data_IF_226400335279
#
_entry.id   IF_226400335279
#
_cell.length_a   1.000
_cell.length_b   1.000
_cell.length_c   1.000
_cell.angle_alpha   90.00
_cell.angle_beta   90.00
_cell.angle_gamma   90.00
#
_symmetry.space_group_name_H-M   'P 1'
#
loop_
_entity.id
_entity.type
_entity.pdbx_description
1 polymer ?
#
# COMPACT_ATOMS: atom_id res chain seq x y z
N UNK A 1 -14.48 19.60 0.58
CA UNK A 1 -15.58 19.49 0.52
C UNK A 1 -15.78 20.99 -0.41
N UNK A 2 -16.76 20.10 -1.26
CA UNK A 2 -17.66 20.70 -3.16
C UNK A 2 -17.77 21.66 -2.29
N UNK A 3 -17.62 23.14 -3.24
CA UNK A 3 -18.15 24.42 -2.60
C UNK A 3 -19.34 24.80 -2.67
N UNK A 4 -20.24 23.79 -2.03
CA UNK A 4 -21.86 24.08 -1.47
C UNK A 4 -21.95 25.09 -0.92
N UNK A 5 -22.86 25.75 -1.59
CA UNK A 5 -23.56 27.29 -1.23
C UNK A 5 -24.78 26.53 -0.24
N UNK A 6 -25.09 27.44 0.83
CA UNK A 6 -26.30 27.52 1.81
C UNK A 6 -27.54 26.67 0.96
N UNK A 7 -27.92 27.18 -0.12
CA UNK A 7 -28.94 26.79 -1.13
C UNK A 7 -28.92 25.81 -1.46
N UNK A 8 -27.53 25.27 -1.93
CA UNK A 8 -27.55 23.74 -2.63
C UNK A 8 -27.52 22.90 -0.87
N UNK A 9 -26.73 23.43 -0.13
CA UNK A 9 -26.88 22.26 1.66
C UNK A 9 -28.39 22.45 1.87
N UNK A 10 -29.26 22.90 1.83
CA UNK A 10 -29.95 22.97 1.75
C UNK A 10 -31.51 22.53 0.93
N UNK A 11 -31.33 22.57 -0.48
CA UNK A 11 -31.98 21.34 -1.26
C UNK A 11 -31.83 20.01 -1.38
N UNK A 12 -29.98 19.54 -0.63
CA UNK A 12 -29.84 18.45 -0.44
C UNK A 12 -30.31 17.80 0.61
N UNK A 13 -30.73 18.98 1.79
CA UNK A 13 -31.58 18.15 3.01
C UNK A 13 -32.63 18.01 2.62
N UNK A 14 -33.27 18.62 1.90
CA UNK A 14 -35.18 18.78 1.67
C UNK A 14 -35.39 17.79 1.00
N UNK A 15 -33.84 16.76 0.07
CA UNK A 15 -34.44 15.51 -0.43
C UNK A 15 -34.61 14.09 0.57
N UNK A 16 -34.24 14.23 2.07
CA UNK A 16 -34.36 13.67 3.17
C UNK A 16 -35.50 14.06 4.49
N UNK A 17 -35.58 15.31 4.30
CA UNK A 17 -36.00 16.01 5.32
C UNK A 17 -37.63 17.11 4.82
N UNK A 18 -38.39 16.65 5.15
CA UNK A 18 -39.54 17.34 5.24
C UNK A 18 -39.69 18.52 6.02
N UNK A 19 -40.09 20.44 5.66
CA UNK A 19 -40.10 21.29 6.26
C UNK A 19 -39.04 21.69 6.98
N UNK A 20 -39.42 22.02 8.53
CA UNK A 20 -37.91 22.33 9.30
C UNK A 20 -37.17 23.40 8.44
N UNK A 21 -37.77 24.45 7.93
CA UNK A 21 -36.66 25.75 6.98
C UNK A 21 -35.95 26.21 7.70
N UNK A 22 -36.33 26.51 9.03
CA UNK A 22 -35.28 27.43 9.90
C UNK A 22 -34.46 26.35 10.36
N UNK A 23 -34.11 25.39 10.49
CA UNK A 23 -33.17 24.66 10.93
C UNK A 23 -31.88 24.02 10.17
N UNK A 24 -32.34 23.86 9.13
CA UNK A 24 -32.22 23.65 7.81
C UNK A 24 -31.07 24.98 7.40
N UNK A 25 -31.60 25.89 7.48
CA UNK A 25 -30.91 27.25 7.14
C UNK A 25 -29.70 27.47 7.91
N UNK A 26 -30.11 27.03 9.38
CA UNK A 26 -29.06 27.52 10.45
C UNK A 26 -28.26 26.51 10.48
N UNK A 27 -28.04 25.01 9.87
CA UNK A 27 -27.03 24.41 9.51
C UNK A 27 -25.91 24.31 8.16
N UNK A 28 -26.99 24.85 7.46
CA UNK A 28 -26.18 25.37 6.01
C UNK A 28 -25.22 26.59 6.02
N UNK A 29 -25.57 27.29 7.11
CA UNK A 29 -25.13 28.52 6.98
C UNK A 29 -23.67 27.91 7.94
N UNK A 30 -24.15 27.72 9.17
CA UNK A 30 -22.56 26.66 10.09
C UNK A 30 -21.53 26.32 9.16
N UNK A 31 -22.24 24.85 8.28
CA UNK A 31 -21.48 24.09 7.83
C UNK A 31 -20.34 25.00 6.58
N UNK A 32 -21.27 26.11 6.22
CA UNK A 32 -20.84 27.16 4.94
C UNK A 32 -19.47 28.21 5.74
N UNK A 33 -20.27 28.94 7.04
CA UNK A 33 -18.84 29.32 7.92
C UNK A 33 -18.05 28.45 7.89
N UNK A 34 -17.63 27.45 8.20
CA UNK A 34 -16.20 26.21 7.98
C UNK A 34 -15.65 26.15 6.66
N UNK A 35 -16.21 26.53 6.17
CA UNK A 35 -15.38 26.62 4.95
C UNK A 35 -14.72 27.96 4.49
N UNK A 36 -15.31 28.96 4.62
CA UNK A 36 -15.08 30.31 4.85
C UNK A 36 -13.61 30.56 5.82
N UNK A 37 -13.63 30.07 7.24
CA UNK A 37 -13.10 29.92 8.08
C UNK A 37 -11.54 28.97 7.50
N UNK A 38 -11.92 28.22 6.75
CA UNK A 38 -10.79 27.37 6.04
C UNK A 38 -10.00 28.57 5.34
N UNK A 39 -10.29 29.67 4.94
CA UNK A 39 -10.07 30.46 3.34
C UNK A 39 -9.26 31.79 3.97
N UNK A 40 -9.54 31.68 5.44
CA UNK A 40 -8.81 32.86 6.36
C UNK A 40 -7.89 32.47 6.30
N UNK A 41 -6.50 34.28 6.56
CA UNK A 41 -5.19 33.74 6.97
C UNK A 41 -5.07 32.98 8.49
N UNK A 42 -3.91 32.52 8.60
CA UNK A 42 -3.86 31.51 9.81
C UNK A 42 -4.35 32.50 11.40
N UNK A 43 -3.79 33.71 11.00
CA UNK A 43 -3.92 34.59 12.12
C UNK A 43 -5.47 35.01 12.38
N UNK A 44 -6.28 35.08 11.58
CA UNK A 44 -7.60 35.23 11.56
C UNK A 44 -8.23 33.99 12.12
N UNK A 45 -7.87 33.17 11.32
CA UNK A 45 -8.38 31.63 11.97
C UNK A 45 -8.89 30.91 13.05
N UNK A 46 -8.32 31.58 13.84
CA UNK A 46 -7.85 30.45 15.07
C UNK A 46 -8.79 31.39 16.10
N UNK A 47 -9.14 33.09 15.78
CA UNK A 47 -9.89 33.84 16.27
C UNK A 47 -11.40 33.50 16.08
N UNK A 48 -11.51 32.74 14.81
CA UNK A 48 -12.87 32.25 14.61
C UNK A 48 -13.36 30.85 15.11
N UNK A 49 -14.42 31.20 16.21
CA UNK A 49 -14.44 30.12 16.65
C UNK A 49 -15.45 29.79 15.70
N UNK A 50 -15.82 28.21 15.61
CA UNK A 50 -17.70 26.99 14.97
C UNK A 50 -18.62 27.96 15.49
N UNK A 51 -19.89 28.34 15.25
CA UNK A 51 -20.70 28.31 15.68
C UNK A 51 -21.86 27.17 16.01
N UNK A 52 -21.87 26.63 17.22
CA UNK A 52 -22.76 25.41 17.48
C UNK A 52 -24.01 26.11 17.28
N UNK A 53 -24.89 24.53 17.50
CA UNK A 53 -26.02 24.93 17.10
C UNK A 53 -26.84 24.35 18.14
N UNK A 54 -28.60 25.27 18.87
CA UNK A 54 -28.65 24.58 19.71
C UNK A 54 -30.37 24.14 19.28
N UNK A 55 -30.96 22.89 19.16
CA UNK A 55 -31.94 22.89 18.14
C UNK A 55 -33.22 22.66 19.39
N UNK A 56 -34.31 23.48 19.33
CA UNK A 56 -35.30 23.35 20.03
C UNK A 56 -36.34 22.80 19.37
N UNK A 57 -37.41 22.07 20.01
CA UNK A 57 -38.42 21.24 19.44
C UNK A 57 -39.18 19.80 19.97
N UNK A 58 -40.38 19.66 19.61
CA UNK A 58 -40.69 18.03 19.99
C UNK A 58 -39.92 17.44 19.40
N UNK A 59 -40.06 15.76 20.07
CA UNK A 59 -39.42 14.28 19.14
C UNK A 59 -39.86 14.05 18.31
N UNK A 60 -39.21 13.56 17.16
CA UNK A 60 -39.58 13.48 16.17
C UNK A 60 -39.76 13.96 14.96
N UNK A 61 -39.69 15.47 15.37
CA UNK A 61 -39.80 16.58 14.13
C UNK A 61 -38.10 16.28 13.45
N UNK A 62 -37.02 15.32 13.19
CA UNK A 62 -35.85 15.12 12.73
C UNK A 62 -34.88 16.00 13.21
N UNK A 63 -34.90 16.81 14.05
CA UNK A 63 -33.53 17.31 14.66
C UNK A 63 -32.29 16.46 14.93
N UNK A 64 -32.23 15.35 14.63
CA UNK A 64 -31.21 13.88 15.18
C UNK A 64 -31.02 14.37 13.16
N UNK A 65 -32.03 13.64 12.67
CA UNK A 65 -31.81 13.12 11.23
C UNK A 65 -30.89 14.52 10.45
N UNK A 66 -31.18 16.01 10.57
CA UNK A 66 -31.01 16.97 10.41
C UNK A 66 -29.61 17.00 10.47
N UNK A 67 -28.99 16.71 11.24
CA UNK A 67 -27.26 16.64 12.17
C UNK A 67 -26.83 15.68 11.54
N UNK A 68 -27.85 14.01 11.23
CA UNK A 68 -27.18 13.06 10.14
C UNK A 68 -26.71 13.16 9.21
N UNK A 69 -28.10 13.60 8.34
CA UNK A 69 -27.65 13.90 7.04
C UNK A 69 -26.55 14.85 6.77
N UNK A 70 -26.65 16.08 7.02
CA UNK A 70 -25.50 17.36 7.42
C UNK A 70 -24.38 16.61 7.11
N UNK A 71 -23.80 15.89 8.37
CA UNK A 71 -22.57 14.93 8.54
C UNK A 71 -22.24 13.92 7.21
N UNK A 72 -23.07 13.43 6.20
CA UNK A 72 -23.39 12.55 5.34
C UNK A 72 -22.74 13.43 4.32
N UNK A 73 -23.57 14.70 3.76
CA UNK A 73 -23.15 15.62 3.29
C UNK A 73 -21.74 15.90 3.11
N UNK A 74 -21.53 16.50 4.34
CA UNK A 74 -20.05 17.04 4.40
C UNK A 74 -19.00 16.07 4.26
N UNK A 75 -19.13 14.73 4.05
CA UNK A 75 -18.10 13.76 4.84
C UNK A 75 -17.57 13.84 6.24
N UNK A 76 -18.36 13.86 7.26
CA UNK A 76 -17.90 14.27 8.21
C UNK A 76 -17.84 12.87 9.48
N UNK A 77 -17.08 13.15 10.11
CA UNK A 77 -17.38 11.73 11.21
C UNK A 77 -18.44 12.54 12.11
N UNK A 78 -19.27 11.33 12.67
CA UNK A 78 -20.64 11.68 12.89
C UNK A 78 -20.84 10.86 14.37
N UNK A 79 -21.15 11.49 15.44
CA UNK A 79 -21.30 10.61 17.14
C UNK A 79 -22.84 11.39 17.58
N UNK A 80 -23.51 10.46 18.22
CA UNK A 80 -24.83 10.61 18.98
C UNK A 80 -24.90 10.15 20.10
N UNK A 81 -24.86 10.94 20.96
CA UNK A 81 -25.06 11.03 22.43
C UNK A 81 -25.71 11.19 22.93
N UNK A 82 -26.41 11.01 24.26
CA UNK A 82 -27.17 11.31 25.08
C UNK A 82 -26.69 12.01 26.65
N UNK A 83 -26.94 13.10 26.77
CA UNK A 83 -26.79 13.81 27.93
C UNK A 83 -26.77 13.21 29.44
N UNK A 84 -27.73 12.39 29.08
CA UNK A 84 -27.91 11.88 30.70
C UNK A 84 -27.18 10.62 31.16
N UNK A 85 -26.18 10.12 29.81
CA UNK A 85 -25.27 8.79 30.32
C UNK A 85 -23.99 9.58 31.05
N UNK A 86 -23.38 11.07 31.48
CA UNK A 86 -22.87 11.69 31.60
C UNK A 86 -23.26 12.18 33.40
N UNK A 87 -24.85 12.30 33.53
CA UNK A 87 -25.58 12.44 35.09
C UNK A 87 -25.72 11.82 35.42
N UNK A 88 -26.13 10.51 35.04
CA UNK A 88 -26.64 9.14 35.69
C UNK A 88 -26.00 8.93 36.80
N UNK A 89 -26.72 8.77 38.37
CA UNK A 89 -25.61 8.60 39.50
C UNK A 89 -25.61 7.13 39.57
N UNK A 90 -24.21 7.07 39.90
CA UNK A 90 -23.03 5.94 39.97
C UNK A 90 -21.66 6.25 40.11
N UNK A 91 -21.11 4.97 40.28
CA UNK A 91 -19.88 5.25 41.30
C UNK A 91 -18.56 5.71 40.78
N UNK A 92 -18.99 5.73 38.93
CA UNK A 92 -17.76 6.12 38.32
C UNK A 92 -18.11 6.76 36.89
N UNK A 93 -18.62 7.66 36.70
CA UNK A 93 -19.16 8.19 35.60
C UNK A 93 -18.48 7.75 34.37
N UNK A 94 -19.38 7.84 33.29
CA UNK A 94 -18.78 7.98 31.82
C UNK A 94 -17.58 9.37 31.73
N UNK A 95 -16.69 9.14 31.23
CA UNK A 95 -15.62 10.18 31.35
C UNK A 95 -16.41 11.12 29.96
N UNK A 96 -16.28 12.26 30.21
CA UNK A 96 -16.75 13.34 28.67
C UNK A 96 -15.40 13.17 27.69
N UNK A 97 -14.29 12.99 28.22
CA UNK A 97 -13.56 12.86 27.05
C UNK A 97 -13.65 11.52 26.17
N UNK A 98 -14.47 10.81 26.48
CA UNK A 98 -14.85 9.55 25.60
C UNK A 98 -15.67 10.18 24.29
N UNK A 99 -16.38 11.13 24.64
CA UNK A 99 -16.69 11.73 23.54
C UNK A 99 -15.83 12.15 22.55
N UNK A 100 -14.71 12.66 22.51
CA UNK A 100 -13.96 12.67 21.64
C UNK A 100 -13.23 12.01 21.03
N UNK A 101 -12.43 10.57 22.05
CA UNK A 101 -11.94 9.50 21.51
C UNK A 101 -13.59 8.43 20.52
N UNK A 102 -14.59 8.82 20.70
CA UNK A 102 -15.54 7.81 20.24
C UNK A 102 -15.56 8.90 18.56
N UNK A 103 -15.39 10.05 18.55
CA UNK A 103 -15.47 10.72 17.85
C UNK A 103 -14.17 10.30 16.70
N UNK A 104 -13.51 10.27 17.15
CA UNK A 104 -11.86 10.12 16.42
C UNK A 104 -12.13 8.31 15.61
N UNK A 105 -12.28 7.45 16.26
CA UNK A 105 -12.82 6.07 16.29
C UNK A 105 -13.23 6.22 15.12
N UNK A 106 -14.78 7.03 15.15
CA UNK A 106 -15.41 7.16 13.76
C UNK A 106 -14.80 7.25 12.43
N UNK A 107 -13.81 8.81 12.38
CA UNK A 107 -13.24 9.39 11.91
C UNK A 107 -12.18 8.41 11.30
N UNK A 108 -11.49 7.73 11.84
CA UNK A 108 -9.91 6.65 11.51
C UNK A 108 -10.82 5.35 10.26
N UNK A 109 -12.00 4.91 10.72
CA UNK A 109 -12.77 4.03 10.17
C UNK A 109 -13.55 4.80 8.96
N UNK A 110 -13.74 5.58 8.84
CA UNK A 110 -13.99 6.75 7.47
C UNK A 110 -13.20 6.79 6.62
N UNK A 111 -12.14 7.14 6.94
CA UNK A 111 -10.91 7.00 5.94
C UNK A 111 -10.09 5.71 5.84
N UNK A 112 -10.10 4.89 7.13
CA UNK A 112 -10.23 3.27 6.24
C UNK A 112 -11.18 3.21 5.31
N UNK A 113 -12.40 3.03 5.50
CA UNK A 113 -13.41 2.38 4.45
C UNK A 113 -12.70 3.52 3.16
N UNK A 114 -12.81 4.72 2.69
CA UNK A 114 -12.44 5.63 1.50
C UNK A 114 -10.80 4.86 1.15
N UNK A 115 -10.29 4.73 2.06
CA UNK A 115 -9.00 4.29 1.42
C UNK A 115 -9.06 2.93 0.87
N UNK A 116 -9.71 1.47 1.60
CA UNK A 116 -10.07 -0.05 0.79
C UNK A 116 -10.64 0.59 -0.35
N UNK A 117 -11.80 1.45 -0.74
CA UNK A 117 -12.26 1.71 -1.65
C UNK A 117 -11.52 1.90 -3.21
N UNK A 118 -10.76 3.07 -2.55
CA UNK A 118 -9.95 3.26 -3.90
C UNK A 118 -8.58 2.76 -3.76
N UNK A 119 -8.26 1.76 -3.21
CA UNK A 119 -7.45 0.91 -3.47
C UNK A 119 -7.87 -0.70 -4.01
N UNK A 120 -9.04 -0.68 -4.23
CA UNK A 120 -9.78 -2.13 -4.46
C UNK A 120 -9.66 -2.68 -5.42
N UNK A 121 -10.15 -1.91 -6.59
CA UNK A 121 -9.36 -2.35 -7.99
C UNK A 121 -7.42 -2.91 -8.41
N UNK A 122 -6.89 -1.89 -7.61
CA UNK A 122 -5.72 -2.55 -7.90
C UNK A 122 -5.23 -3.82 -6.91
N UNK A 123 -5.52 -3.93 -5.90
CA UNK A 123 -5.52 -5.29 -4.86
C UNK A 123 -6.01 -6.17 -5.54
N UNK A 124 -6.88 -6.47 -6.20
CA UNK A 124 -8.12 -7.04 -7.04
C UNK A 124 -7.05 -7.62 -7.86
N UNK A 125 -6.15 -6.80 -8.66
CA UNK A 125 -5.45 -7.38 -9.63
C UNK A 125 -4.10 -7.84 -9.25
N UNK A 126 -3.67 -7.36 -8.70
CA UNK A 126 -2.65 -8.07 -7.46
C UNK A 126 -2.97 -9.32 -6.66
N UNK A 127 -4.19 -9.55 -6.18
CA UNK A 127 -4.64 -10.36 -5.80
C UNK A 127 -4.92 -11.90 -6.61
N UNK A 128 -5.29 -11.64 -8.33
CA UNK A 128 -5.50 -12.52 -9.51
C UNK A 128 -4.40 -12.84 -9.56
N UNK A 129 -3.15 -12.29 -9.90
CA UNK A 129 -1.67 -12.32 -10.26
C UNK A 129 -0.83 -12.95 -9.15
N UNK A 130 -1.16 -12.93 -7.74
CA UNK A 130 -0.25 -13.76 -6.80
C UNK A 130 -1.25 -15.20 -7.28
N UNK A 131 -2.23 -15.32 -7.36
CA UNK A 131 -3.05 -16.65 -7.42
C UNK A 131 -2.65 -17.19 -8.58
N UNK A 132 -2.53 -16.77 -9.49
CA UNK A 132 -1.99 -17.60 -10.80
C UNK A 132 -0.55 -17.44 -11.27
N UNK A 133 0.18 -16.65 -10.24
CA UNK A 133 1.12 -17.32 -9.62
C UNK A 133 1.51 -18.67 -9.20
N UNK A 134 0.79 -18.88 -8.23
CA UNK A 134 0.65 -20.30 -7.24
C UNK A 134 0.08 -21.34 -8.45
N UNK A 135 -0.63 -21.10 -9.00
CA UNK A 135 -1.48 -21.85 -9.85
C UNK A 135 -0.24 -22.64 -11.43
N UNK A 136 0.33 -21.47 -11.62
CA UNK A 136 0.93 -21.72 -12.70
C UNK A 136 2.69 -20.76 -11.96
N UNK A 137 3.72 -21.58 -10.88
CA UNK A 137 4.78 -20.81 -11.01
C UNK A 137 5.77 -20.70 -12.20
N UNK A 138 6.51 -19.34 -12.24
CA UNK A 138 7.29 -19.32 -13.94
C UNK A 138 8.64 -19.90 -13.04
N UNK A 139 9.28 -21.17 -13.45
CA UNK A 139 10.43 -21.78 -13.61
C UNK A 139 11.60 -20.06 -13.80
N UNK A 140 12.15 -19.27 -12.57
CA UNK A 140 12.67 -18.61 -12.53
C UNK A 140 14.31 -19.05 -13.14
N UNK A 141 14.65 -18.75 -13.82
CA UNK A 141 16.28 -19.12 -14.88
C UNK A 141 17.42 -19.00 -13.81
N UNK A 142 17.73 -20.03 -13.21
CA UNK A 142 18.85 -19.50 -12.38
C UNK A 142 19.85 -19.31 -13.15
N UNK A 143 20.10 -18.99 -14.36
CA UNK A 143 21.21 -18.42 -15.36
C UNK A 143 20.72 -16.91 -15.12
N UNK A 144 20.23 -16.30 -14.83
CA UNK A 144 19.96 -14.64 -15.20
C UNK A 144 20.52 -13.88 -13.79
N UNK A 145 20.71 -14.80 -12.95
CA UNK A 145 21.69 -14.23 -12.12
C UNK A 145 23.17 -14.96 -11.56
N UNK A 146 23.26 -15.93 -12.56
CA UNK A 146 24.94 -16.15 -12.84
C UNK A 146 25.71 -15.49 -13.88
N UNK A 147 24.68 -14.74 -15.13
CA UNK A 147 24.72 -13.91 -15.86
C UNK A 147 25.24 -12.78 -15.42
N UNK A 148 24.51 -12.22 -14.66
CA UNK A 148 24.70 -10.36 -14.02
C UNK A 148 26.03 -10.69 -13.23
N UNK A 149 26.28 -11.63 -12.42
CA UNK A 149 27.45 -12.00 -11.45
C UNK A 149 28.22 -12.01 -12.45
N UNK A 150 28.78 -12.40 -13.10
CA UNK A 150 29.77 -12.97 -14.32
C UNK A 150 29.75 -11.33 -15.35
N UNK A 151 28.95 -10.84 -15.83
CA UNK A 151 29.59 -9.48 -16.22
C UNK A 151 29.74 -8.60 -15.65
N UNK A 152 28.94 -8.81 -13.71
CA UNK A 152 29.88 -7.19 -12.81
C UNK A 152 31.76 -7.75 -12.85
N UNK A 153 32.03 -8.69 -12.62
CA UNK A 153 33.31 -9.67 -12.38
C UNK A 153 34.19 -9.03 -13.46
N UNK A 154 33.45 -9.55 -14.59
CA UNK A 154 34.55 -8.73 -16.14
C UNK A 154 34.31 -7.73 -16.09
N UNK A 155 33.35 -6.70 -15.96
CA UNK A 155 33.43 -5.23 -15.95
C UNK A 155 35.11 -4.77 -14.70
N UNK A 156 34.54 -5.66 -13.71
CA UNK A 156 35.80 -4.88 -12.67
C UNK A 156 37.15 -5.31 -13.23
N UNK A 157 37.30 -6.33 -13.86
CA UNK A 157 38.73 -7.17 -14.00
C UNK A 157 39.16 -6.09 -15.03
N UNK A 158 38.24 -5.42 -16.19
CA UNK A 158 38.63 -4.40 -17.38
C UNK A 158 39.08 -3.20 -16.66
N UNK A 159 38.36 -2.72 -15.65
CA UNK A 159 38.94 -1.41 -14.64
C UNK A 159 39.76 -1.61 -14.29
N UNK A 160 39.78 -2.36 -13.87
CA UNK A 160 41.20 -2.81 -12.99
C UNK A 160 42.57 -2.29 -13.84
N UNK A 161 42.70 -3.37 -14.98
CA UNK A 161 43.50 -3.32 -16.17
C UNK A 161 43.92 -2.01 -16.66
N UNK A 162 42.81 -1.35 -16.95
CA UNK A 162 42.70 0.05 -17.06
C UNK A 162 43.42 0.98 -16.28
N UNK A 163 43.02 0.79 -14.55
CA UNK A 163 43.72 1.60 -13.83
C UNK A 163 45.45 1.41 -13.63
N UNK A 164 46.00 0.05 -14.12
CA UNK A 164 47.33 -0.43 -14.06
C UNK A 164 47.90 0.02 -14.82
N UNK A 165 47.59 -0.03 -16.09
CA UNK A 165 48.08 0.63 -17.52
C UNK A 165 48.60 2.31 -16.71
N UNK A 166 47.77 3.22 -16.41
CA UNK A 166 47.53 4.14 -15.95
C UNK A 166 48.37 4.75 -15.11
N UNK A 167 48.56 4.30 -14.06
CA UNK A 167 49.64 3.63 -13.16
C UNK A 167 51.28 3.35 -13.29
N UNK A 168 51.46 2.21 -14.05
CA UNK A 168 52.56 1.47 -14.20
C UNK A 168 53.16 2.07 -15.94
N UNK A 169 52.33 2.40 -16.99
CA UNK A 169 53.20 2.56 -18.10
C UNK A 169 53.67 1.84 -18.92
N UNK A 170 53.16 0.20 -18.64
CA UNK A 170 53.38 -0.69 -19.93
C UNK A 170 52.30 -0.73 -20.90
N UNK A 171 52.72 -0.91 -21.92
CA UNK A 171 52.02 -1.29 -22.95
C UNK A 171 51.53 -2.69 -23.11
N UNK A 172 50.35 -2.71 -23.55
CA UNK A 172 49.23 -4.31 -23.77
C UNK A 172 50.15 -4.62 -24.75
N UNK A 173 50.68 -5.75 -24.79
CA UNK A 173 50.49 -7.47 -25.45
C UNK A 173 52.07 -7.93 -25.13
N UNK A 174 52.22 -8.29 -24.57
CA UNK A 174 53.09 -10.16 -25.38
C UNK A 174 52.34 -10.97 -24.41
N UNK A 175 52.29 -12.01 -25.02
CA UNK A 175 51.86 -13.67 -24.14
C UNK A 175 52.62 -14.48 -23.56
N UNK A 176 53.33 -14.74 -22.41
CA UNK A 176 54.33 -15.57 -21.86
C UNK A 176 53.95 -16.82 -22.41
N UNK A 177 55.58 -17.62 -23.01
CA UNK A 177 55.48 -18.78 -23.31
C UNK A 177 55.53 -19.90 -22.25
N UNK A 178 54.02 -20.19 -21.93
CA UNK A 178 53.45 -21.43 -20.78
C UNK A 178 52.31 -21.60 -20.95
N UNK A 179 51.50 -21.94 -21.88
CA UNK A 179 49.95 -21.94 -22.12
C UNK A 179 49.54 -22.25 -20.98
N UNK A 180 48.35 -21.64 -20.16
CA UNK A 180 46.89 -21.39 -19.60
C UNK A 180 46.68 -22.11 -21.11
N UNK A 181 45.44 -23.14 -19.84
CA UNK A 181 44.51 -24.37 -20.93
C UNK A 181 43.59 -22.75 -21.52
N UNK A 182 43.05 -22.91 -22.69
CA UNK A 182 42.27 -21.96 -23.62
C UNK A 182 41.38 -21.01 -22.69
N UNK A 183 41.51 -19.64 -23.56
CA UNK A 183 40.45 -18.81 -22.91
C UNK A 183 39.26 -19.14 -22.64
N UNK A 184 38.49 -18.93 -21.90
CA UNK A 184 36.89 -19.26 -21.61
C UNK A 184 36.29 -18.30 -22.66
N UNK A 185 35.21 -19.17 -23.55
CA UNK A 185 34.87 -18.55 -24.62
C UNK A 185 33.87 -17.01 -24.31
N UNK A 186 34.10 -16.23 -24.98
CA UNK A 186 33.74 -14.70 -24.70
C UNK A 186 31.72 -15.14 -24.62
N UNK A 187 31.18 -14.27 -24.07
CA UNK A 187 29.47 -14.69 -24.13
C UNK A 187 29.21 -13.85 -25.35
N UNK A 188 28.57 -15.05 -26.07
CA UNK A 188 27.95 -14.40 -27.68
C UNK A 188 28.94 -15.07 -28.22
N UNK A 189 30.19 -15.91 -28.49
CA UNK A 189 30.82 -16.04 -29.55
C UNK A 189 30.64 -17.60 -29.56
N UNK A 190 29.97 -17.97 -31.18
CA UNK A 190 29.34 -19.37 -31.10
C UNK A 190 30.26 -20.38 -31.01
N UNK A 191 30.12 -21.42 -30.43
CA UNK A 191 30.29 -22.51 -29.94
C UNK A 191 31.16 -23.55 -31.47
N UNK A 192 32.91 -24.06 -31.34
CA UNK A 192 32.77 -24.36 -32.55
C UNK A 192 32.34 -25.95 -33.09
N UNK A 193 31.11 -26.27 -32.24
CA UNK A 193 30.15 -27.04 -32.50
C UNK A 193 29.05 -26.54 -33.27
N UNK A 194 28.76 -25.82 -34.39
CA UNK A 194 28.07 -25.52 -35.19
C UNK A 194 26.66 -25.78 -35.05
N UNK A 195 25.80 -25.78 -33.62
CA UNK A 195 24.42 -25.53 -33.38
C UNK A 195 24.07 -24.25 -33.84
N UNK A 196 22.91 -24.02 -34.09
CA UNK A 196 22.67 -22.33 -34.38
C UNK A 196 22.29 -21.69 -33.15
N UNK A 197 22.93 -21.03 -32.79
CA UNK A 197 22.24 -20.29 -31.28
C UNK A 197 20.56 -18.87 -31.82
N UNK A 198 20.20 -19.49 -32.96
CA UNK A 198 19.31 -18.78 -33.17
C UNK A 198 17.67 -19.86 -32.68
N UNK A 199 18.06 -20.71 -32.55
CA UNK A 199 17.05 -22.37 -32.41
C UNK A 199 16.67 -22.16 -31.05
N UNK A 200 17.24 -21.82 -30.28
CA UNK A 200 17.50 -21.74 -28.86
C UNK A 200 16.31 -20.35 -28.16
N UNK A 201 16.91 -19.46 -29.03
CA UNK A 201 16.11 -18.07 -28.83
C UNK A 201 14.01 -18.36 -29.02
N UNK A 202 14.07 -19.11 -30.20
CA UNK A 202 12.98 -18.87 -31.34
C UNK A 202 11.80 -19.85 -30.07
N UNK A 203 12.80 -20.91 -29.75
CA UNK A 203 12.04 -21.37 -28.78
C UNK A 203 11.79 -21.47 -27.70
N UNK A 204 12.43 -20.25 -26.87
CA UNK A 204 11.97 -19.64 -25.71
C UNK A 204 11.40 -18.80 -26.01
N UNK A 205 10.94 -18.04 -27.25
CA UNK A 205 10.18 -16.32 -27.32
C UNK A 205 8.96 -17.71 -27.37
N UNK A 206 8.37 -18.47 -27.99
CA UNK A 206 7.16 -19.60 -28.41
C UNK A 206 7.02 -20.22 -26.97
N UNK A 207 7.77 -20.69 -26.19
CA UNK A 207 7.42 -21.42 -24.89
C UNK A 207 6.75 -19.87 -23.71
N UNK A 208 7.73 -18.95 -23.71
CA UNK A 208 6.99 -17.70 -23.26
C UNK A 208 5.97 -17.52 -23.66
N UNK A 209 5.51 -17.55 -24.96
CA UNK A 209 4.31 -16.65 -25.35
C UNK A 209 3.16 -17.90 -24.91
N UNK A 210 3.04 -19.52 -24.71
CA UNK A 210 2.69 -20.45 -24.29
C UNK A 210 2.14 -20.28 -23.27
N UNK A 211 3.00 -20.03 -22.16
CA UNK A 211 2.72 -19.96 -20.93
C UNK A 211 2.14 -18.58 -20.72
N UNK A 212 2.30 -17.20 -21.10
CA UNK A 212 1.57 -16.45 -21.05
C UNK A 212 0.47 -16.57 -21.49
N UNK A 213 -0.06 -17.09 -22.28
CA UNK A 213 -1.28 -17.73 -23.79
C UNK A 213 -1.75 -18.50 -22.09
N UNK A 214 -1.55 -18.84 -21.39
CA UNK A 214 -2.40 -20.10 -19.84
C UNK A 214 -2.48 -19.00 -18.95
N UNK A 215 -1.73 -17.77 -18.29
CA UNK A 215 -2.14 -17.02 -17.47
C UNK A 215 -2.47 -16.26 -17.84
N UNK A 216 -2.60 -15.75 -19.15
CA UNK A 216 -4.19 -14.65 -19.59
C UNK A 216 -5.72 -15.53 -19.44
N UNK A 217 -5.49 -16.69 -19.71
CA UNK A 217 -6.80 -17.39 -19.82
C UNK A 217 -7.04 -17.93 -18.34
N UNK A 218 -6.41 -18.11 -17.38
CA UNK A 218 -6.38 -18.21 -15.73
C UNK A 218 -6.65 -16.86 -15.25
N UNK A 219 -6.07 -16.21 -15.65
CA UNK A 219 -6.60 -14.48 -15.21
C UNK A 219 -8.25 -14.29 -15.68
N UNK A 220 -8.39 -14.59 -16.75
CA UNK A 220 -9.96 -14.82 -17.40
C UNK A 220 -11.06 -15.17 -16.65
N UNK A 221 -10.43 -16.96 -16.22
CA UNK A 221 -11.43 -17.67 -15.77
C UNK A 221 -11.40 -17.29 -14.11
N UNK A 222 -10.35 -16.67 -13.64
CA UNK A 222 -10.82 -16.15 -12.04
C UNK A 222 -11.71 -14.97 -12.27
N UNK A 223 -11.04 -13.80 -13.26
CA UNK A 223 -12.08 -12.50 -13.21
C UNK A 223 -13.64 -12.77 -13.37
N UNK A 224 -13.97 -14.13 -14.26
CA UNK A 224 -15.53 -14.99 -14.52
C UNK A 224 -15.87 -15.64 -13.27
N UNK A 225 -14.96 -16.07 -12.45
CA UNK A 225 -15.71 -17.01 -10.98
C UNK A 225 -15.89 -18.00 -11.19
N UNK A 226 -15.48 -18.46 -12.46
CA UNK A 226 -15.80 -19.83 -12.80
C UNK A 226 -14.68 -21.28 -11.37
N UNK A 227 -13.60 -20.79 -11.33
CA UNK A 227 -13.28 -21.11 -10.46
C UNK A 227 -13.29 -21.13 -8.48
N UNK A 228 -14.47 -20.59 -8.32
CA UNK A 228 -14.53 -20.28 -7.11
C UNK A 228 -14.21 -21.36 -5.83
N UNK A 229 -15.24 -22.36 -6.65
CA UNK A 229 -15.46 -23.61 -5.79
C UNK A 229 -14.43 -24.81 -6.05
N UNK A 230 -13.21 -23.98 -6.66
CA UNK A 230 -12.43 -24.98 -7.28
C UNK A 230 -11.51 -25.62 -6.25
N UNK A 231 -11.08 -26.67 -5.26
CA UNK A 231 -10.34 -26.71 -4.10
C UNK A 231 -9.08 -27.34 -5.13
N UNK A 232 -7.73 -27.31 -4.76
CA UNK A 232 -6.58 -27.13 -5.11
C UNK A 232 -5.39 -27.31 -3.96
N UNK A 233 -5.05 -28.52 -3.55
CA UNK A 233 -4.00 -29.17 -3.03
C UNK A 233 -2.90 -28.73 -3.55
N UNK A 234 -1.69 -27.63 -2.24
CA UNK A 234 -0.79 -27.34 -2.53
C UNK A 234 0.48 -27.48 -1.72
N UNK A 235 1.07 -28.64 -2.70
CA UNK A 235 2.38 -29.10 -1.64
C UNK A 235 3.54 -28.22 -1.66
N UNK A 236 3.89 -27.35 -0.87
CA UNK A 236 5.04 -26.39 -0.55
C UNK A 236 6.56 -27.11 0.09
N UNK A 237 7.22 -27.20 -0.41
CA UNK A 237 8.30 -28.15 -0.40
C UNK A 237 9.21 -26.70 -0.12
N UNK A 238 9.41 -26.24 1.57
CA UNK A 238 10.85 -25.60 1.62
C UNK A 238 11.73 -25.54 1.48
N UNK A 239 12.31 -25.01 0.04
CA UNK A 239 13.78 -25.19 -0.72
C UNK A 239 14.50 -24.48 0.44
N UNK A 240 15.59 -25.06 1.22
CA UNK A 240 16.79 -24.61 2.08
C UNK A 240 17.77 -23.90 0.39
N UNK A 241 17.44 -22.78 0.52
CA UNK A 241 18.46 -22.46 -0.17
C UNK A 241 18.66 -20.56 0.13
N UNK A 242 19.76 -20.88 1.00
CA UNK A 242 20.25 -19.63 1.19
C UNK A 242 19.80 -18.13 0.53
N UNK A 243 18.56 -17.70 1.52
CA UNK A 243 18.62 -16.10 1.47
C UNK A 243 19.36 -15.51 2.37
N UNK A 244 20.06 -14.49 2.40
CA UNK A 244 20.73 -13.45 2.91
C UNK A 244 19.66 -12.49 3.29
N UNK A 245 19.54 -12.80 4.76
CA UNK A 245 18.67 -12.30 5.69
C UNK A 245 18.37 -10.53 5.18
N UNK A 246 17.65 -10.05 4.88
CA UNK A 246 17.01 -8.77 4.72
C UNK A 246 17.46 -7.80 6.38
N UNK A 247 18.06 -6.91 5.58
CA UNK A 247 18.59 -6.03 6.72
C UNK A 247 18.01 -5.59 7.78
N UNK A 248 18.47 -6.20 9.10
CA UNK A 248 18.05 -5.17 10.27
C UNK A 248 18.87 -3.76 10.31
N UNK A 249 18.48 -2.93 10.03
CA UNK A 249 19.29 -1.40 10.60
C UNK A 249 20.14 -1.47 11.93
N UNK A 250 21.58 -1.04 11.83
CA UNK A 250 22.33 -1.28 13.17
C UNK A 250 22.02 0.42 13.65
N UNK A 251 20.74 0.49 14.70
CA UNK A 251 20.90 1.54 15.51
C UNK A 251 21.80 1.62 16.63
N UNK A 252 22.91 1.88 16.71
CA UNK A 252 23.42 2.51 18.00
C UNK A 252 23.60 1.67 19.22
N UNK A 253 25.22 1.73 19.69
CA UNK A 253 25.19 1.80 20.80
C UNK A 253 26.38 0.80 22.15
N UNK A 254 27.20 1.06 22.31
CA UNK A 254 27.89 0.06 23.20
C UNK A 254 27.55 -0.10 25.01
N UNK A 255 26.93 -0.96 25.39
CA UNK A 255 27.20 -1.03 26.86
C UNK A 255 26.32 -2.30 27.37
N UNK A 256 27.50 -2.95 28.20
CA UNK A 256 26.85 -3.53 29.36
C UNK A 256 26.88 -5.44 29.82
N UNK A 257 27.57 -5.56 29.82
CA UNK A 257 27.77 -7.15 30.60
C UNK A 257 27.20 -7.31 31.85
N UNK A 258 26.47 -8.08 32.05
CA UNK A 258 25.42 -8.06 33.24
C UNK A 258 24.73 -9.55 32.84
N UNK A 259 25.70 -10.67 33.56
CA UNK A 259 25.10 -12.14 34.29
C UNK A 259 23.27 -12.61 34.41
N UNK A 260 22.94 -13.29 33.72
CA UNK A 260 21.86 -14.35 33.84
C UNK A 260 20.79 -14.34 35.30
N UNK A 261 19.59 -14.45 35.27
CA UNK A 261 18.89 -15.36 36.24
C UNK A 261 17.67 -15.81 35.46
N UNK A 262 17.49 -17.03 35.26
CA UNK A 262 16.68 -17.51 34.95
C UNK A 262 15.52 -17.78 36.19
N UNK A 263 14.37 -17.75 35.65
CA UNK A 263 12.90 -18.09 36.80
C UNK A 263 11.89 -17.89 36.04
N UNK A 264 11.57 -19.37 35.53
CA UNK A 264 10.01 -19.98 35.57
C UNK A 264 9.56 -20.13 37.14
N UNK A 265 7.98 -19.96 36.97
CA UNK A 265 7.34 -19.71 38.42
C UNK A 265 6.93 -18.70 38.74
N UNK A 266 5.61 -17.89 38.23
CA UNK A 266 4.20 -17.65 38.63
C UNK A 266 3.05 -17.22 37.70
#
# INVERSE_FOLDING_TARGET
MENLTPREIVAELDRYIVGQASAKRAVAIALRNRYRRARLPDEMREEVIPKNILMIGPTGVGKTEIARRLAKLARAPFLKIEATKFTEVGYVGRDVDSMVRDLVQISVRLVEAEMTEAVQGPAEAVATDRIVEILQPRRSKPAQAAADVTKSAQDQWAEMQQQMSRLFGVPSATPLPGGLPNAMPRPGEPSPDGKPADRDDEYERKKNEQENRIRQRLQEQIASGTRDEEEIEIEVEESAGGGTPVGILPMGGPGGDGSGQDLSEM
#
